data_IF_854973603259
#
_entry.id   IF_854973603259
#
_cell.length_a   1.000
_cell.length_b   1.000
_cell.length_c   1.000
_cell.angle_alpha   90.00
_cell.angle_beta   90.00
_cell.angle_gamma   90.00
#
_symmetry.space_group_name_H-M   'P 1'
#
loop_
_entity.id
_entity.type
_entity.pdbx_description
1 polymer ?
#
# COMPACT_ATOMS: atom_id res chain seq x y z
N UNK A 1 25.56 33.41 25.65
CA UNK A 1 23.74 32.56 25.75
C UNK A 1 22.54 33.15 25.31
N UNK A 2 22.56 34.80 25.35
CA UNK A 2 21.57 35.20 25.20
C UNK A 2 20.76 35.54 23.43
N UNK A 3 21.96 35.57 22.60
CA UNK A 3 21.86 35.58 21.38
C UNK A 3 21.49 34.04 20.51
N UNK A 4 21.79 33.39 20.88
CA UNK A 4 21.31 31.71 20.49
C UNK A 4 20.05 31.88 20.85
N UNK A 5 19.73 31.95 22.08
CA UNK A 5 17.97 32.05 22.75
C UNK A 5 17.21 32.44 21.53
N UNK A 6 17.55 33.77 21.12
CA UNK A 6 17.19 34.86 20.22
C UNK A 6 16.81 33.79 19.07
N UNK A 7 18.12 33.54 18.33
CA UNK A 7 17.84 33.32 17.03
C UNK A 7 16.86 31.87 17.01
N UNK A 8 16.57 31.03 17.95
CA UNK A 8 16.10 29.62 17.93
C UNK A 8 14.47 30.09 18.17
N UNK A 9 14.38 30.98 18.89
CA UNK A 9 12.90 31.27 19.08
C UNK A 9 12.27 32.11 17.50
N UNK A 10 13.05 33.14 16.65
CA UNK A 10 12.87 33.44 15.47
C UNK A 10 12.38 32.87 14.62
N UNK A 11 13.79 31.09 14.41
CA UNK A 11 13.99 30.24 13.67
C UNK A 11 12.16 29.26 13.99
N UNK A 12 11.82 29.01 15.12
CA UNK A 12 10.48 28.20 15.53
C UNK A 12 9.50 29.30 14.71
N UNK A 13 9.50 30.83 14.82
CA UNK A 13 8.70 31.32 14.46
C UNK A 13 8.07 31.32 13.21
N UNK A 14 9.54 31.53 12.24
CA UNK A 14 9.24 31.37 10.82
C UNK A 14 8.91 29.84 10.53
N UNK A 15 9.15 28.83 10.70
CA UNK A 15 9.06 27.57 11.04
C UNK A 15 7.21 27.52 11.06
N UNK A 16 6.81 27.68 12.24
CA UNK A 16 5.51 27.85 12.83
C UNK A 16 4.47 28.72 11.52
N UNK A 17 5.22 29.57 11.18
CA UNK A 17 4.03 30.45 10.33
C UNK A 17 4.08 30.17 8.57
N UNK A 18 5.69 29.26 8.40
CA UNK A 18 5.39 28.48 6.91
C UNK A 18 4.72 27.18 7.05
N UNK A 19 4.14 26.73 8.37
CA UNK A 19 3.28 25.42 8.11
C UNK A 19 1.76 25.71 8.39
N UNK A 20 2.25 26.86 9.25
CA UNK A 20 0.42 27.71 9.02
C UNK A 20 0.01 27.84 7.72
N UNK A 21 0.74 28.55 6.95
CA UNK A 21 0.60 28.79 5.51
C UNK A 21 0.32 27.56 5.04
N UNK A 22 0.58 26.61 4.60
CA UNK A 22 0.93 25.56 3.69
C UNK A 22 -0.64 24.97 4.31
N UNK A 23 -1.30 24.76 5.77
CA UNK A 23 -2.04 24.10 5.95
C UNK A 23 -3.52 24.84 5.71
N UNK A 24 -3.58 26.26 5.17
CA UNK A 24 -3.83 27.36 5.33
C UNK A 24 -4.46 27.09 3.51
N UNK A 25 -3.64 26.81 2.67
CA UNK A 25 -3.51 26.74 1.25
C UNK A 25 -3.88 25.35 1.13
N UNK A 26 -3.82 24.38 2.22
CA UNK A 26 -4.42 23.22 1.32
C UNK A 26 -5.52 23.26 2.04
N UNK A 27 -6.00 23.79 2.77
CA UNK A 27 -7.70 24.05 3.75
C UNK A 27 -8.66 24.85 2.47
N UNK A 28 -7.96 25.78 1.86
CA UNK A 28 -8.92 26.15 0.83
C UNK A 28 -8.81 25.28 -0.70
N UNK A 29 -7.77 24.65 -1.02
CA UNK A 29 -7.53 23.61 -2.10
C UNK A 29 -8.18 22.63 -2.13
N UNK A 30 -9.16 22.49 -1.05
CA UNK A 30 -10.05 21.70 -0.36
C UNK A 30 -11.18 21.74 -0.38
N UNK A 31 -11.62 23.55 -0.62
CA UNK A 31 -12.60 23.73 -0.39
C UNK A 31 -13.13 23.82 0.96
N UNK A 32 -12.50 23.91 2.01
CA UNK A 32 -13.17 24.31 3.28
C UNK A 32 -13.57 25.57 2.94
N UNK A 33 -15.03 25.78 3.92
CA UNK A 33 -15.19 27.08 3.99
C UNK A 33 -14.26 28.11 4.73
N UNK A 34 -14.58 29.22 4.41
CA UNK A 34 -13.55 30.01 5.39
C UNK A 34 -13.77 30.81 7.00
N UNK A 35 -15.23 29.99 7.00
CA UNK A 35 -15.61 30.10 8.52
C UNK A 35 -14.49 29.00 9.23
N UNK A 36 -14.15 28.31 8.72
CA UNK A 36 -13.13 26.79 10.02
C UNK A 36 -11.48 27.63 9.56
N UNK A 37 -11.34 28.59 8.90
CA UNK A 37 -10.09 28.77 8.68
C UNK A 37 -9.70 29.89 9.92
N UNK A 38 -10.57 31.00 9.78
CA UNK A 38 -10.60 32.02 10.81
C UNK A 38 -10.98 31.34 12.49
N UNK A 39 -10.86 29.73 12.78
CA UNK A 39 -10.65 29.37 13.99
C UNK A 39 -9.43 29.00 13.98
N UNK A 40 -8.81 28.18 13.11
CA UNK A 40 -7.50 28.34 13.55
C UNK A 40 -6.73 29.05 13.29
N UNK A 41 -6.43 30.13 12.71
CA UNK A 41 -5.36 31.30 12.20
C UNK A 41 -6.00 32.57 13.80
N UNK A 42 -6.31 32.14 14.85
CA UNK A 42 -7.12 33.40 15.77
C UNK A 42 -7.53 34.35 14.94
N UNK A 43 -7.86 34.95 13.84
CA UNK A 43 -8.01 36.31 13.49
C UNK A 43 -9.80 36.40 13.92
N UNK A 44 -9.76 37.59 14.70
CA UNK A 44 -11.13 38.23 15.32
C UNK A 44 -12.24 38.33 14.15
N UNK A 45 -12.82 36.95 13.88
CA UNK A 45 -13.83 37.26 13.12
C UNK A 45 -14.83 38.91 12.56
N UNK A 46 -14.62 39.62 11.50
CA UNK A 46 -15.17 40.58 11.17
C UNK A 46 -16.94 40.48 11.82
N UNK A 47 -17.05 41.47 12.71
CA UNK A 47 -18.45 41.28 12.48
C UNK A 47 -19.48 41.90 11.69
N UNK A 48 -19.99 41.22 10.95
CA UNK A 48 -20.91 41.62 9.93
C UNK A 48 -21.15 40.49 8.70
N UNK A 49 -20.60 39.47 8.40
CA UNK A 49 -21.75 38.69 7.85
C UNK A 49 -22.54 38.05 8.22
N UNK A 50 -24.02 37.81 7.90
CA UNK A 50 -24.28 37.60 8.79
C UNK A 50 -24.96 36.07 7.92
N UNK A 51 -24.78 34.83 8.05
CA UNK A 51 -25.02 33.68 7.57
C UNK A 51 -26.49 33.10 7.19
N UNK A 52 -26.31 33.65 5.45
CA UNK A 52 -27.73 33.22 4.71
C UNK A 52 -27.29 31.52 4.57
N UNK A 53 -28.36 31.15 5.27
CA UNK A 53 -28.37 29.59 4.92
C UNK A 53 -28.67 29.29 3.13
N UNK A 54 -28.15 28.59 2.65
CA UNK A 54 -28.45 28.01 1.33
C UNK A 54 -29.52 27.83 1.10
N UNK A 55 -30.60 28.14 -0.05
CA UNK A 55 -31.92 27.70 0.29
C UNK A 55 -32.02 26.20 -0.24
N UNK A 56 -33.06 25.18 0.28
CA UNK A 56 -32.66 23.85 0.27
C UNK A 56 -33.28 23.66 -1.16
N UNK A 57 -32.57 22.17 -1.03
CA UNK A 57 -32.84 21.42 -2.74
C UNK A 57 -34.11 21.20 -2.66
N UNK A 58 -34.76 21.29 -4.23
CA UNK A 58 -35.77 20.76 -4.53
C UNK A 58 -36.04 19.48 -4.18
N UNK A 59 -37.08 18.73 -3.64
CA UNK A 59 -37.35 17.58 -3.35
C UNK A 59 -37.51 16.66 -4.87
N UNK A 60 -36.25 15.73 -4.77
CA UNK A 60 -35.82 14.95 -5.64
C UNK A 60 -37.11 13.77 -6.09
N UNK A 61 -38.14 14.04 -6.93
CA UNK A 61 -39.18 13.34 -7.17
C UNK A 61 -38.23 11.40 -7.41
N UNK A 62 -39.13 10.82 -6.52
CA UNK A 62 -38.59 8.98 -6.53
C UNK A 62 -39.42 8.56 -8.09
N UNK A 63 -38.29 8.23 -8.79
CA UNK A 63 -38.82 6.96 -9.72
C UNK A 63 -39.18 5.87 -9.57
N UNK A 64 -40.68 6.28 -9.44
CA UNK A 64 -41.79 4.98 -9.66
C UNK A 64 -41.34 4.16 -10.68
N UNK A 65 -40.83 2.47 -10.38
CA UNK A 65 -41.02 1.56 -11.58
C UNK A 65 -40.06 1.21 -12.33
N UNK A 66 -38.89 0.45 -11.63
CA UNK A 66 -38.07 -0.22 -12.24
C UNK A 66 -38.71 -1.83 -12.14
N UNK A 67 -39.54 -2.41 -13.12
CA UNK A 67 -39.59 -3.47 -13.48
C UNK A 67 -38.99 -4.95 -12.81
N UNK A 68 -39.25 -5.83 -12.39
CA UNK A 68 -38.10 -7.00 -12.18
C UNK A 68 -38.05 -8.18 -13.47
N UNK A 69 -36.92 -7.59 -14.40
CA UNK A 69 -36.33 -8.16 -15.15
C UNK A 69 -36.09 -9.08 -15.18
N UNK A 70 -37.06 -10.81 -15.35
CA UNK A 70 -35.76 -11.94 -14.90
C UNK A 70 -34.46 -12.19 -15.87
N UNK A 71 -33.88 -12.50 -15.03
CA UNK A 71 -31.92 -12.50 -15.91
C UNK A 71 -32.27 -13.73 -16.90
N UNK A 72 -31.55 -13.37 -18.12
CA UNK A 72 -31.42 -14.22 -18.80
C UNK A 72 -30.94 -15.62 -18.54
N UNK A 73 -31.24 -16.61 -19.17
CA UNK A 73 -30.48 -18.15 -18.64
C UNK A 73 -28.87 -17.96 -19.13
N UNK A 74 -27.86 -18.57 -17.92
CA UNK A 74 -26.58 -18.61 -18.04
C UNK A 74 -26.41 -19.74 -19.01
N UNK A 75 -25.48 -19.06 -19.55
CA UNK A 75 -24.66 -20.41 -20.84
C UNK A 75 -24.54 -21.62 -20.47
N UNK A 76 -25.08 -22.50 -21.24
CA UNK A 76 -24.43 -23.79 -21.08
C UNK A 76 -23.32 -23.98 -21.79
N UNK A 77 -21.99 -24.08 -20.70
CA UNK A 77 -20.74 -24.40 -20.45
C UNK A 77 -20.47 -25.78 -21.04
N UNK A 78 -20.59 -26.19 -22.17
CA UNK A 78 -20.26 -27.28 -23.33
C UNK A 78 -18.70 -28.13 -22.40
N UNK A 79 -18.69 -29.17 -22.09
CA UNK A 79 -17.68 -29.75 -21.48
C UNK A 79 -16.44 -30.33 -23.08
N UNK A 80 -15.39 -29.45 -22.91
CA UNK A 80 -14.81 -30.11 -24.12
C UNK A 80 -14.63 -31.90 -24.32
N UNK A 81 -14.94 -31.90 -26.05
CA UNK A 81 -15.10 -33.00 -26.54
C UNK A 81 -13.50 -34.28 -25.79
N UNK A 82 -13.80 -35.22 -25.20
CA UNK A 82 -12.97 -36.24 -25.23
C UNK A 82 -12.59 -36.94 -26.35
N UNK A 83 -11.42 -36.25 -27.41
CA UNK A 83 -11.02 -37.30 -28.39
C UNK A 83 -10.65 -38.75 -27.84
N UNK A 84 -11.04 -39.69 -28.64
CA UNK A 84 -10.19 -41.21 -28.37
C UNK A 84 -8.94 -41.60 -29.04
N UNK A 85 -8.00 -41.70 -28.92
CA UNK A 85 -7.03 -42.63 -29.95
C UNK A 85 -5.78 -41.90 -29.81
N UNK A 86 -4.81 -42.67 -28.98
CA UNK A 86 -3.22 -43.21 -29.16
C UNK A 86 -2.50 -44.02 -28.33
N UNK A 87 -2.75 -45.20 -28.31
CA UNK A 87 -2.09 -46.54 -27.52
C UNK A 87 -1.28 -46.59 -28.79
N UNK A 88 -0.03 -46.29 -28.20
CA UNK A 88 1.15 -47.81 -28.74
C UNK A 88 2.56 -47.35 -28.38
N UNK A 89 3.28 -48.17 -27.96
CA UNK A 89 5.15 -48.25 -27.90
C UNK A 89 5.24 -47.46 -26.94
N UNK A 90 6.33 -47.81 -25.92
CA UNK A 90 7.02 -48.88 -25.90
C UNK A 90 8.82 -48.21 -26.11
N UNK A 91 9.32 -48.01 -24.77
CA UNK A 91 10.83 -47.24 -24.64
C UNK A 91 11.36 -47.68 -23.78
N UNK A 92 12.05 -48.32 -23.42
CA UNK A 92 13.30 -49.32 -23.23
C UNK A 92 13.78 -48.47 -21.42
N UNK A 93 13.98 -49.53 -20.76
CA UNK A 93 14.17 -49.38 -19.68
C UNK A 93 16.16 -49.07 -19.66
N UNK A 94 16.55 -47.95 -19.36
CA UNK A 94 17.46 -47.42 -18.85
C UNK A 94 17.70 -47.67 -17.32
N UNK A 95 19.06 -48.48 -17.28
CA UNK A 95 19.52 -48.66 -16.41
C UNK A 95 19.87 -48.00 -14.86
N UNK A 96 19.85 -48.04 -13.86
CA UNK A 96 20.37 -47.44 -12.69
C UNK A 96 21.82 -46.46 -12.70
N UNK A 97 21.78 -45.44 -12.64
CA UNK A 97 23.10 -44.95 -11.92
C UNK A 97 22.92 -44.10 -10.22
N UNK A 98 23.57 -44.62 -9.54
CA UNK A 98 23.30 -44.15 -8.25
C UNK A 98 24.76 -42.95 -8.30
N UNK A 99 24.05 -42.13 -8.73
CA UNK A 99 24.71 -40.39 -8.82
C UNK A 99 24.51 -39.82 -8.10
N UNK A 100 24.71 -40.45 -6.77
CA UNK A 100 24.25 -38.86 -5.38
C UNK A 100 25.18 -37.92 -4.99
N UNK A 101 24.82 -37.09 -6.37
CA UNK A 101 25.64 -35.79 -6.56
C UNK A 101 25.39 -35.09 -5.60
N UNK A 102 25.16 -35.17 -4.19
CA UNK A 102 24.69 -34.44 -3.24
C UNK A 102 24.99 -32.87 -3.68
N UNK A 103 24.06 -32.09 -4.41
CA UNK A 103 24.21 -30.78 -4.56
C UNK A 103 24.36 -30.03 -3.28
N UNK A 104 24.78 -29.48 -3.04
CA UNK A 104 25.13 -28.22 -1.34
C UNK A 104 23.72 -27.69 -0.96
N UNK A 105 22.98 -28.68 -0.17
CA UNK A 105 21.86 -27.56 0.35
C UNK A 105 22.60 -26.49 0.79
N UNK A 106 22.33 -25.16 0.25
CA UNK A 106 22.68 -24.46 0.66
C UNK A 106 21.63 -24.23 2.14
N UNK A 107 22.80 -23.81 3.19
CA UNK A 107 21.91 -23.90 4.72
C UNK A 107 20.71 -22.69 4.14
N UNK A 108 19.99 -23.23 4.62
CA UNK A 108 18.62 -22.32 4.46
C UNK A 108 19.07 -21.01 5.99
N UNK A 109 19.55 -20.08 5.46
CA UNK A 109 20.07 -18.63 5.90
C UNK A 109 18.44 -18.68 6.69
N UNK A 110 18.28 -18.77 8.11
CA UNK A 110 17.40 -17.90 8.94
C UNK A 110 18.09 -17.13 8.82
N UNK A 111 16.69 -16.44 8.21
CA UNK A 111 16.92 -14.13 7.81
C UNK A 111 16.83 -14.29 9.58
N UNK A 112 17.79 -13.93 10.57
CA UNK A 112 17.60 -13.72 11.76
C UNK A 112 17.02 -12.30 11.51
N UNK A 113 15.83 -12.36 11.77
CA UNK A 113 15.35 -11.19 11.95
C UNK A 113 15.50 -10.26 13.39
N UNK A 114 16.63 -10.02 13.15
CA UNK A 114 16.91 -9.15 14.45
C UNK A 114 18.06 -8.48 14.18
N UNK A 115 18.01 -7.51 13.37
CA UNK A 115 18.83 -6.38 12.50
C UNK A 115 17.91 -4.93 13.07
N UNK A 116 18.09 -4.21 13.98
CA UNK A 116 17.81 -3.02 14.16
C UNK A 116 16.26 -2.59 14.36
N UNK A 117 15.31 -3.28 15.33
CA UNK A 117 14.58 -2.80 15.58
C UNK A 117 14.15 -1.50 15.97
N UNK A 118 14.79 -0.50 16.13
CA UNK A 118 15.27 0.68 16.55
C UNK A 118 14.45 1.91 15.76
N UNK A 119 14.76 1.42 14.95
CA UNK A 119 14.44 2.59 13.53
C UNK A 119 13.03 2.28 12.99
N UNK A 120 12.53 1.08 13.00
CA UNK A 120 10.87 0.62 12.56
C UNK A 120 10.09 0.76 13.81
N UNK A 121 10.20 1.06 14.88
CA UNK A 121 9.53 1.70 15.87
C UNK A 121 9.03 3.46 15.26
N UNK A 122 9.54 3.72 14.66
CA UNK A 122 9.26 5.05 14.20
C UNK A 122 7.55 5.12 13.53
N UNK A 123 7.72 3.94 12.61
CA UNK A 123 6.74 3.94 11.63
C UNK A 123 5.63 3.32 12.29
N UNK A 124 4.61 4.43 11.70
CA UNK A 124 3.41 3.81 11.91
C UNK A 124 2.52 2.09 12.02
N UNK A 125 1.89 1.75 13.19
CA UNK A 125 1.34 0.16 12.68
C UNK A 125 0.62 0.34 11.30
N UNK A 126 0.32 -0.59 10.70
CA UNK A 126 -0.64 -0.97 9.00
C UNK A 126 -2.34 -1.20 9.97
N UNK A 127 -3.08 -0.42 9.68
CA UNK A 127 -4.84 -0.43 9.98
C UNK A 127 -5.33 -1.12 9.16
N UNK A 128 -6.42 -1.57 9.15
CA UNK A 128 -6.63 -3.35 8.42
C UNK A 128 -7.42 -1.78 7.22
N UNK A 129 -7.78 -0.50 7.92
CA UNK A 129 -8.51 0.34 6.83
C UNK A 129 -7.72 1.34 5.88
N UNK A 130 -5.98 1.09 5.85
CA UNK A 130 -5.67 2.04 5.04
C UNK A 130 -5.68 1.82 4.21
N UNK A 131 -5.94 2.59 2.78
CA UNK A 131 -5.48 2.22 1.28
C UNK A 131 -4.91 3.52 0.69
N UNK A 132 -3.45 2.75 -0.63
CA UNK A 132 -3.24 4.03 -0.79
C UNK A 132 -3.58 3.93 -2.31
N UNK A 133 -4.01 4.81 -3.37
CA UNK A 133 -4.97 4.38 -4.38
C UNK A 133 -5.95 3.87 -4.68
N UNK A 134 -6.49 3.98 -3.54
CA UNK A 134 -8.00 3.13 -3.46
C UNK A 134 -7.86 1.66 -3.19
N UNK A 135 -6.81 1.47 -2.45
CA UNK A 135 -6.00 -0.10 -3.09
C UNK A 135 -5.05 -0.67 -1.11
N UNK A 136 -6.16 -1.86 -0.16
CA UNK A 136 -5.67 -1.60 0.82
C UNK A 136 -4.68 -3.09 0.36
N UNK A 137 -4.51 -3.55 -0.19
CA UNK A 137 -2.89 -4.58 -1.20
C UNK A 137 -2.34 -3.35 -0.87
N UNK A 138 -2.14 -2.02 -1.84
CA UNK A 138 -1.01 -1.28 -2.13
C UNK A 138 -0.39 -0.86 -0.46
N UNK A 139 -1.40 -0.88 0.13
CA UNK A 139 -1.01 -0.26 1.25
C UNK A 139 -0.09 -1.21 1.74
N UNK A 140 -0.75 -2.31 2.20
CA UNK A 140 0.43 -3.63 2.57
C UNK A 140 1.55 -3.68 2.41
N UNK A 141 1.73 -3.38 1.49
CA UNK A 141 3.12 -3.87 0.06
C UNK A 141 3.87 -2.86 0.23
N UNK A 142 3.62 -1.54 0.36
CA UNK A 142 4.18 -0.59 0.54
C UNK A 142 4.59 -0.27 1.75
N UNK A 143 4.21 -0.48 2.94
CA UNK A 143 4.37 -0.82 4.73
C UNK A 143 5.32 -1.85 4.09
N UNK A 144 5.25 -3.29 4.10
CA UNK A 144 6.13 -4.23 3.91
C UNK A 144 7.33 -4.07 3.38
N UNK A 145 7.65 -3.62 2.47
CA UNK A 145 8.55 -2.68 2.05
C UNK A 145 9.50 -1.75 2.36
N UNK A 146 8.58 -0.76 3.20
CA UNK A 146 9.73 0.28 3.96
C UNK A 146 10.03 -0.12 5.20
N UNK A 147 9.42 -1.01 5.80
CA UNK A 147 9.87 -1.34 7.41
C UNK A 147 11.07 -2.54 6.56
N UNK A 148 10.95 -3.24 5.41
CA UNK A 148 12.06 -3.76 5.17
C UNK A 148 13.48 -3.16 4.69
N UNK A 149 13.00 -1.70 4.03
CA UNK A 149 14.42 -0.80 3.94
C UNK A 149 14.69 -0.40 4.89
N UNK A 150 14.04 -0.13 6.22
CA UNK A 150 14.53 0.51 7.36
C UNK A 150 15.05 -0.40 8.17
N UNK A 151 14.65 -1.84 8.40
CA UNK A 151 15.72 -2.51 8.83
C UNK A 151 16.61 -3.42 8.35
N UNK A 152 17.00 -2.60 6.89
CA UNK A 152 18.21 -3.24 6.54
C UNK A 152 17.84 -4.68 5.55
N UNK A 153 16.77 -5.44 5.26
CA UNK A 153 16.24 -6.77 4.96
C UNK A 153 16.35 -6.71 3.71
N UNK A 154 16.44 -5.70 2.38
CA UNK A 154 16.62 -5.17 1.29
C UNK A 154 15.55 -5.57 0.49
N UNK A 155 15.74 -5.68 -0.72
CA UNK A 155 14.44 -6.22 -1.94
C UNK A 155 13.69 -7.48 -1.49
N UNK A 156 12.22 -7.50 -1.20
CA UNK A 156 11.78 -8.48 -0.67
C UNK A 156 10.90 -9.59 -2.12
N UNK A 157 10.60 -10.56 -1.57
CA UNK A 157 9.52 -11.45 -2.71
C UNK A 157 8.24 -11.29 -1.64
N UNK A 158 7.59 -11.28 -2.55
CA UNK A 158 6.37 -11.35 -1.93
C UNK A 158 5.40 -12.40 -1.12
N UNK A 159 6.22 -13.63 -1.24
CA UNK A 159 6.01 -14.22 0.53
C UNK A 159 6.86 -13.78 1.36
N UNK A 160 7.81 -13.10 1.85
CA UNK A 160 8.91 -12.30 2.65
C UNK A 160 7.79 -11.04 2.95
N UNK A 161 7.04 -10.47 2.22
CA UNK A 161 6.59 -9.33 2.47
C UNK A 161 5.03 -9.95 3.15
N UNK A 162 4.15 -11.11 3.07
CA UNK A 162 3.25 -11.39 3.37
C UNK A 162 3.64 -11.75 5.05
N UNK A 163 4.55 -12.74 4.76
CA UNK A 163 4.98 -12.98 6.58
C UNK A 163 5.50 -11.41 7.13
N UNK A 164 6.22 -10.47 6.59
CA UNK A 164 6.50 -9.02 7.71
C UNK A 164 4.69 -8.88 8.24
N UNK A 165 3.95 -8.48 7.23
CA UNK A 165 2.33 -8.03 7.34
C UNK A 165 1.80 -8.89 8.58
N UNK A 166 1.87 -10.43 8.35
CA UNK A 166 0.90 -11.09 9.04
C UNK A 166 1.84 -10.81 10.58
N UNK A 167 3.18 -11.16 10.48
CA UNK A 167 3.58 -10.88 12.13
C UNK A 167 3.96 -9.68 12.65
N UNK A 168 4.02 -8.86 12.47
CA UNK A 168 4.12 -7.49 12.72
C UNK A 168 2.00 -6.88 13.21
N UNK A 169 0.67 -6.98 11.85
CA UNK A 169 -0.35 -7.03 12.09
C UNK A 169 -1.30 -7.51 12.27
N UNK A 170 -2.34 -7.37 12.30
CA UNK A 170 -3.58 -8.43 12.61
C UNK A 170 -4.35 -8.60 11.75
N UNK A 171 -3.64 -8.63 10.15
CA UNK A 171 -4.19 -8.89 9.15
C UNK A 171 -3.56 -10.04 8.71
N UNK A 172 -4.28 -11.07 8.00
CA UNK A 172 -4.70 -12.11 7.62
C UNK A 172 -4.01 -11.96 5.82
N UNK A 173 -2.92 -12.07 5.26
CA UNK A 173 -2.70 -12.11 3.75
C UNK A 173 -2.06 -13.51 3.32
N UNK A 174 -2.72 -13.84 2.45
CA UNK A 174 -2.27 -14.86 1.50
C UNK A 174 -0.81 -14.84 0.76
N UNK A 175 0.08 -15.15 0.59
CA UNK A 175 1.44 -15.05 -0.19
C UNK A 175 1.05 -14.82 -1.69
N UNK A 176 -0.27 -16.02 -2.70
CA UNK A 176 -0.60 -15.79 -3.77
C UNK A 176 -0.67 -14.79 -4.07
N UNK A 177 -1.56 -13.68 -2.92
CA UNK A 177 -2.68 -12.48 -3.06
C UNK A 177 -1.29 -11.15 -3.83
N UNK A 178 -0.48 -11.36 -2.95
CA UNK A 178 0.38 -10.63 -3.12
C UNK A 178 1.31 -10.28 -4.43
N UNK A 179 1.90 -11.58 -4.68
CA UNK A 179 2.24 -11.89 -6.30
C UNK A 179 1.08 -11.60 -7.39
N UNK A 180 -0.02 -12.05 -6.74
CA UNK A 180 -1.01 -11.65 -7.97
C UNK A 180 -1.57 -10.70 -7.94
N UNK A 181 -1.70 -9.60 -6.81
CA UNK A 181 -1.78 -8.37 -6.87
C UNK A 181 -0.23 -7.60 -7.85
N UNK A 182 0.74 -7.90 -7.55
CA UNK A 182 2.22 -6.60 -7.83
C UNK A 182 1.87 -7.01 -9.73
N UNK A 183 1.43 -8.46 -10.08
CA UNK A 183 1.75 -8.78 -11.52
C UNK A 183 0.75 -8.09 -12.12
N UNK A 184 -0.77 -7.77 -11.61
CA UNK A 184 -2.09 -7.53 -12.45
C UNK A 184 -2.25 -5.90 -12.37
N UNK A 185 -1.64 -5.81 -11.14
CA UNK A 185 -1.84 -4.15 -10.83
C UNK A 185 -0.39 -3.60 -11.92
N UNK A 186 0.24 -3.72 -11.54
CA UNK A 186 1.75 -3.50 -12.14
C UNK A 186 1.90 -1.70 -11.13
N UNK A 187 2.01 -1.56 -10.34
CA UNK A 187 1.93 -0.42 -9.13
C UNK A 187 3.69 0.30 -9.85
N UNK A 188 3.45 1.65 -10.19
CA UNK A 188 4.55 2.75 -10.57
C UNK A 188 5.31 2.35 -9.44
N UNK A 189 5.10 2.70 -7.95
CA UNK A 189 5.28 3.01 -6.41
C UNK A 189 6.15 1.56 -5.74
N UNK A 190 6.54 0.46 -7.54
CA UNK A 190 7.37 -0.64 -6.79
C UNK A 190 8.24 -1.25 -7.91
N UNK A 191 9.03 -1.40 -8.16
CA UNK A 191 9.77 -1.78 -8.94
C UNK A 191 10.81 -3.12 -8.66
N UNK A 192 10.88 -4.22 -9.57
CA UNK A 192 11.66 -5.34 -9.55
C UNK A 192 13.32 -4.85 -9.30
N UNK A 193 13.74 -5.07 -8.25
CA UNK A 193 14.96 -5.16 -7.90
C UNK A 193 15.91 -5.60 -8.54
N UNK A 194 16.00 -7.23 -8.14
CA UNK A 194 16.62 -8.34 -8.99
C UNK A 194 15.43 -9.32 -8.97
N UNK A 195 16.25 -10.41 -10.22
CA UNK A 195 15.59 -11.95 -9.91
C UNK A 195 16.85 -12.88 -9.88
N UNK A 196 16.25 -13.95 -9.21
CA UNK A 196 17.18 -15.11 -8.62
C UNK A 196 16.03 -16.06 -9.58
N UNK A 197 16.33 -16.87 -9.97
CA UNK A 197 16.21 -17.63 -10.83
C UNK A 197 14.53 -17.66 -11.30
N UNK A 198 13.20 -17.98 -11.04
CA UNK A 198 12.11 -18.19 -11.00
C UNK A 198 11.06 -16.56 -10.17
N UNK A 199 12.30 -15.90 -9.26
CA UNK A 199 11.95 -15.70 -7.94
C UNK A 199 12.28 -13.62 -8.22
N UNK A 200 11.23 -12.96 -8.08
CA UNK A 200 11.34 -11.63 -7.76
C UNK A 200 11.52 -10.92 -7.01
N UNK A 201 12.11 -10.26 -6.41
CA UNK A 201 12.81 -9.14 -5.69
C UNK A 201 12.56 -8.01 -5.91
N UNK A 202 11.23 -7.37 -5.37
CA UNK A 202 11.40 -5.88 -5.18
C UNK A 202 11.60 -5.15 -4.12
N UNK A 203 11.71 -3.58 -4.90
CA UNK A 203 11.62 -2.70 -4.14
C UNK A 203 11.19 -1.29 -4.03
N UNK A 204 10.92 -0.46 -3.33
CA UNK A 204 10.16 1.17 -3.63
C UNK A 204 11.03 1.61 -4.19
N UNK A 205 10.05 2.12 -5.27
CA UNK A 205 10.85 3.68 -6.18
C UNK A 205 10.88 4.46 -5.17
N UNK A 206 11.42 5.78 -6.18
CA UNK A 206 11.75 6.86 -5.01
C UNK A 206 10.40 7.57 -4.50
N UNK A 207 8.92 7.44 -5.88
CA UNK A 207 7.33 7.55 -5.77
C UNK A 207 6.94 6.65 -4.44
N UNK A 208 7.34 5.66 -4.51
CA UNK A 208 7.21 4.44 -3.73
C UNK A 208 7.26 4.70 -2.23
N UNK A 209 8.17 5.66 -2.22
CA UNK A 209 9.52 5.85 -0.98
C UNK A 209 8.53 6.83 -0.56
N UNK A 210 8.23 8.24 -1.32
CA UNK A 210 7.68 9.06 -0.57
C UNK A 210 5.99 9.31 -0.37
N UNK A 211 4.97 8.02 -1.03
CA UNK A 211 4.30 7.33 -0.25
C UNK A 211 3.82 6.65 0.90
N UNK A 212 4.96 5.51 1.35
CA UNK A 212 5.45 5.17 2.61
C UNK A 212 5.49 6.05 3.33
N UNK A 213 6.56 7.18 3.22
CA UNK A 213 6.89 8.32 4.52
C UNK A 213 5.71 9.41 4.46
N UNK A 214 4.95 9.40 3.51
CA UNK A 214 3.29 10.26 3.65
C UNK A 214 2.17 9.45 4.81
N UNK A 215 2.36 8.53 4.21
CA UNK A 215 1.18 7.24 5.07
C UNK A 215 1.66 7.01 6.18
N UNK A 216 2.67 6.74 6.72
CA UNK A 216 3.27 6.00 7.84
C UNK A 216 4.70 6.59 8.47
N UNK A 217 4.92 7.33 8.02
CA UNK A 217 6.63 8.05 8.28
C UNK A 217 6.28 8.87 10.31
N UNK A 218 7.01 8.92 10.87
CA UNK A 218 6.48 9.69 11.85
C UNK A 218 6.25 10.72 12.07
N UNK A 219 4.88 11.55 11.85
CA UNK A 219 4.34 12.38 12.18
C UNK A 219 5.00 12.81 13.37
#
# INVERSE_FOLDING_TARGET
MLQRAQSLVEQVKTQVWTTLRVVADLAQSLGVPASVTSLLTGEPAEPGTAFVPPPAPPAASAPRGARAGSPPPAPVVQPPARGPGAAAAGGELAKRGPGASAAPRRPSRKVALEGDRGRSSQVRALQPTDAIEGSTYLARIIWSLGIARLEGLGPLRPADMARIIMARCPVTLEPPNVARYIRRSQPSSIAVAHSEGSSHFYALTAEGQQLFEASFGAS
#
